data_IF_651260303582
#
_entry.id   IF_651260303582
#
_cell.length_a   1.000
_cell.length_b   1.000
_cell.length_c   1.000
_cell.angle_alpha   90.00
_cell.angle_beta   90.00
_cell.angle_gamma   90.00
#
_symmetry.space_group_name_H-M   'P 1'
#
loop_
_entity.id
_entity.type
_entity.pdbx_description
1 polymer ?
#
# COMPACT_ATOMS: atom_id res chain seq x y z
N UNK A 1 -4.45 -21.68 35.87
CA UNK A 1 -5.48 -21.91 34.57
C UNK A 1 -6.06 -20.99 33.86
N UNK A 2 -6.95 -21.00 34.08
CA UNK A 2 -7.98 -19.41 33.64
C UNK A 2 -7.65 -18.08 33.03
N UNK A 3 -6.75 -17.64 33.78
CA UNK A 3 -6.06 -16.10 32.63
C UNK A 3 -5.21 -16.50 32.15
N UNK A 4 -4.74 -17.93 31.77
CA UNK A 4 -3.88 -17.74 30.00
C UNK A 4 -4.55 -17.89 29.30
N UNK A 5 -6.15 -19.12 29.46
CA UNK A 5 -7.18 -18.74 27.96
C UNK A 5 -7.64 -17.27 28.11
N UNK A 6 -8.17 -16.42 29.23
CA UNK A 6 -8.30 -14.66 28.93
C UNK A 6 -6.98 -14.75 28.05
N UNK A 7 -5.91 -14.81 28.46
CA UNK A 7 -4.91 -13.94 27.73
C UNK A 7 -4.27 -14.31 26.37
N UNK A 8 -4.91 -15.72 25.94
CA UNK A 8 -5.00 -16.25 24.46
C UNK A 8 -6.56 -15.48 23.68
N UNK A 9 -7.56 -15.60 24.08
CA UNK A 9 -8.78 -15.20 24.15
C UNK A 9 -8.35 -13.30 23.27
N UNK A 10 -7.35 -12.44 24.44
CA UNK A 10 -7.30 -11.16 23.87
C UNK A 10 -6.49 -11.12 22.65
N UNK A 11 -5.95 -12.02 23.05
CA UNK A 11 -4.10 -12.06 22.14
C UNK A 11 -5.42 -12.59 20.55
N UNK A 12 -5.94 -13.43 20.77
CA UNK A 12 -6.64 -14.00 19.09
C UNK A 12 -7.52 -12.94 18.41
N UNK A 13 -8.47 -11.72 19.81
CA UNK A 13 -9.50 -10.62 18.92
C UNK A 13 -8.54 -9.82 18.80
N UNK A 14 -7.33 -9.50 19.16
CA UNK A 14 -6.27 -8.37 18.88
C UNK A 14 -5.84 -8.63 17.67
N UNK A 15 -5.50 -9.84 17.00
CA UNK A 15 -4.78 -10.64 16.29
C UNK A 15 -5.82 -10.14 15.11
N UNK A 16 -7.16 -10.66 15.36
CA UNK A 16 -8.18 -10.87 14.05
C UNK A 16 -8.58 -9.87 14.09
N UNK A 17 -8.65 -8.24 14.63
CA UNK A 17 -8.79 -7.07 14.08
C UNK A 17 -7.31 -6.52 13.40
N UNK A 18 -6.47 -6.75 13.60
CA UNK A 18 -4.81 -6.79 12.87
C UNK A 18 -5.05 -7.35 11.77
N UNK A 19 -5.99 -8.52 11.16
CA UNK A 19 -6.11 -9.20 9.95
C UNK A 19 -7.73 -8.47 9.65
N UNK A 20 -8.22 -7.98 10.26
CA UNK A 20 -9.59 -7.03 9.12
C UNK A 20 -9.15 -5.93 9.07
N UNK A 21 -8.20 -5.06 9.50
CA UNK A 21 -7.77 -3.91 9.57
C UNK A 21 -6.84 -3.76 8.19
N UNK A 22 -6.04 -4.65 7.72
CA UNK A 22 -5.20 -4.78 6.67
C UNK A 22 -5.89 -4.58 5.44
N UNK A 23 -5.46 -3.82 4.86
CA UNK A 23 -5.84 -3.11 3.95
C UNK A 23 -6.04 -3.90 2.70
N UNK A 24 -6.57 -4.07 1.32
CA UNK A 24 -6.40 -4.39 0.07
C UNK A 24 -5.87 -3.56 -0.85
N UNK A 25 -5.92 -4.78 -2.08
CA UNK A 25 -4.94 -3.84 -3.25
C UNK A 25 -6.13 -2.49 -4.09
N UNK A 26 -7.16 -2.65 -3.38
CA UNK A 26 -8.36 -1.79 -3.88
C UNK A 26 -8.43 -0.37 -3.36
N UNK A 27 -8.22 -0.64 -1.62
CA UNK A 27 -8.36 0.36 -0.80
C UNK A 27 -6.40 1.25 -1.18
N UNK A 28 -5.49 0.55 -1.86
CA UNK A 28 -4.62 1.04 -1.79
C UNK A 28 -4.64 1.78 -3.19
N UNK A 29 -5.13 1.32 -4.49
CA UNK A 29 -5.57 2.03 -5.51
C UNK A 29 -6.24 3.40 -5.09
N UNK A 30 -7.33 3.23 -4.37
CA UNK A 30 -7.78 4.41 -3.60
C UNK A 30 -7.12 5.21 -3.48
N UNK A 31 -6.26 5.40 -2.01
CA UNK A 31 -5.57 5.98 -1.58
C UNK A 31 -4.80 6.59 -2.57
N UNK A 32 -4.04 5.44 -3.54
CA UNK A 32 -2.86 6.22 -4.36
C UNK A 32 -3.51 7.35 -5.07
N UNK A 33 -4.92 7.33 -5.76
CA UNK A 33 -5.27 8.10 -6.59
C UNK A 33 -5.34 9.53 -5.81
N UNK A 34 -6.04 9.39 -4.21
CA UNK A 34 -6.36 10.40 -3.63
C UNK A 34 -4.99 11.10 -3.39
N UNK A 35 -3.92 10.60 -2.98
CA UNK A 35 -2.42 11.11 -2.67
C UNK A 35 -2.13 12.07 -3.98
N UNK A 36 -2.20 11.17 -5.03
CA UNK A 36 -1.32 12.20 -6.24
C UNK A 36 -2.64 13.00 -6.47
N UNK A 37 -3.68 13.36 -6.32
CA UNK A 37 -4.94 14.35 -6.57
C UNK A 37 -4.40 15.28 -5.11
N UNK A 38 -3.91 15.47 -4.08
CA UNK A 38 -3.63 16.63 -3.45
C UNK A 38 -2.61 17.94 -3.72
N UNK A 39 -1.99 16.87 -4.80
CA UNK A 39 -1.11 17.86 -5.79
C UNK A 39 -1.48 18.42 -7.20
N UNK A 40 -2.73 17.78 -7.50
CA UNK A 40 -2.85 18.37 -9.12
C UNK A 40 -4.17 18.63 -9.34
N UNK A 41 -4.21 19.87 -10.26
CA UNK A 41 -5.17 20.79 -10.43
C UNK A 41 -5.44 20.33 -11.89
N UNK A 42 -6.81 20.96 -12.37
CA UNK A 42 -7.36 21.08 -13.62
C UNK A 42 -7.54 20.07 -14.57
N UNK A 43 -6.98 19.91 -15.43
CA UNK A 43 -6.82 19.19 -16.66
C UNK A 43 -6.20 17.57 -16.08
N UNK A 44 -5.04 17.61 -15.24
CA UNK A 44 -4.26 16.42 -15.01
C UNK A 44 -5.06 15.68 -13.97
N UNK A 45 -5.69 16.17 -13.02
CA UNK A 45 -6.56 15.51 -12.24
C UNK A 45 -7.94 14.90 -12.48
N UNK A 46 -8.51 15.54 -13.52
CA UNK A 46 -9.77 15.05 -14.63
C UNK A 46 -9.00 13.45 -15.13
N UNK A 47 -7.72 13.76 -15.82
CA UNK A 47 -7.72 12.08 -16.10
C UNK A 47 -7.58 11.28 -15.29
N UNK A 48 -6.60 11.89 -14.37
CA UNK A 48 -6.42 10.77 -13.11
C UNK A 48 -8.12 10.24 -12.33
N UNK A 49 -8.80 10.69 -12.59
CA UNK A 49 -10.25 11.12 -11.68
C UNK A 49 -10.98 9.74 -12.51
N UNK A 50 -10.85 9.65 -14.20
CA UNK A 50 -11.41 8.82 -14.91
C UNK A 50 -10.51 7.79 -15.41
N UNK A 51 -9.34 7.80 -15.28
CA UNK A 51 -8.35 6.41 -15.87
C UNK A 51 -6.66 6.04 -14.51
N UNK A 52 -7.00 6.73 -13.54
CA UNK A 52 -6.39 6.47 -12.68
C UNK A 52 -6.76 5.15 -11.65
N UNK A 53 -7.45 4.43 -11.67
CA UNK A 53 -7.80 3.38 -10.94
C UNK A 53 -6.80 2.32 -11.91
N UNK A 54 -7.55 2.15 -13.14
CA UNK A 54 -6.75 0.94 -14.07
C UNK A 54 -5.65 0.83 -14.11
N UNK A 55 -5.19 2.49 -13.97
CA UNK A 55 -3.39 2.66 -14.19
C UNK A 55 -3.03 2.04 -13.23
N UNK A 56 -3.29 2.50 -12.18
CA UNK A 56 -2.63 2.43 -10.47
C UNK A 56 -2.68 0.85 -10.85
N UNK A 57 -3.84 0.25 -10.34
CA UNK A 57 -4.21 -1.58 -10.47
C UNK A 57 -3.13 -2.45 -11.50
N UNK A 58 -2.83 -1.49 -12.00
CA UNK A 58 -2.06 -2.34 -13.08
C UNK A 58 -0.40 -2.50 -13.00
N UNK A 59 -0.29 -1.17 -13.00
CA UNK A 59 1.05 -1.19 -12.06
C UNK A 59 1.78 -1.60 -10.98
N UNK A 60 0.61 -1.94 -10.15
CA UNK A 60 1.08 -2.49 -8.68
C UNK A 60 0.94 -3.77 -8.72
N UNK A 61 2.10 -4.50 -7.93
CA UNK A 61 2.25 -5.68 -7.65
C UNK A 61 1.82 -5.69 -5.70
N UNK A 62 0.57 -6.66 -5.31
CA UNK A 62 0.62 -6.47 -3.73
C UNK A 62 0.53 -8.07 -3.29
N UNK A 63 1.52 -7.65 -1.97
CA UNK A 63 1.88 -9.13 -1.70
C UNK A 63 1.02 -9.32 0.10
N UNK A 64 0.35 -9.68 0.74
CA UNK A 64 -0.47 -9.79 1.29
C UNK A 64 0.05 -10.98 2.96
N UNK A 65 0.81 -10.54 3.83
CA UNK A 65 1.19 -11.04 4.51
C UNK A 65 0.04 -11.28 6.04
N UNK A 66 -0.95 -11.46 6.21
CA UNK A 66 -2.47 -11.50 7.20
C UNK A 66 -2.35 -9.93 7.90
N UNK A 67 -1.32 -9.09 8.27
CA UNK A 67 -1.48 -8.49 9.48
C UNK A 67 -1.10 -6.77 8.75
N UNK A 68 -0.49 -7.06 7.30
CA UNK A 68 0.02 -5.95 6.52
C UNK A 68 0.07 -6.68 5.22
N UNK A 69 0.12 -5.58 4.28
CA UNK A 69 0.27 -5.69 3.04
C UNK A 69 1.78 -4.78 2.17
N UNK A 70 2.21 -5.26 1.33
CA UNK A 70 3.11 -4.55 0.59
C UNK A 70 2.63 -4.36 -0.98
N UNK A 71 3.11 -3.26 -1.32
CA UNK A 71 2.23 -2.47 -2.65
C UNK A 71 3.13 -1.94 -3.18
N UNK A 72 3.83 -2.87 -4.11
CA UNK A 72 5.17 -2.52 -4.76
C UNK A 72 4.05 -1.68 -6.59
N UNK A 73 4.45 -0.53 -7.27
CA UNK A 73 4.29 -0.10 -7.77
C UNK A 73 5.24 0.88 -8.77
N UNK A 74 5.27 0.21 -10.50
CA UNK A 74 6.28 0.29 -11.02
C UNK A 74 5.68 1.75 -11.74
N UNK A 75 6.40 2.56 -12.28
CA UNK A 75 6.37 3.63 -12.61
C UNK A 75 7.06 3.67 -14.12
N UNK A 76 8.41 3.14 -14.16
CA UNK A 76 9.38 3.34 -15.33
C UNK A 76 10.36 1.68 -15.35
N UNK A 77 11.46 1.67 -16.18
CA UNK A 77 11.91 -0.01 -15.78
C UNK A 77 12.74 0.10 -14.37
N UNK A 78 12.82 1.49 -14.41
CA UNK A 78 14.38 1.95 -13.30
C UNK A 78 13.10 2.03 -11.77
N UNK A 79 12.44 2.41 -12.01
CA UNK A 79 11.74 3.03 -10.78
C UNK A 79 10.13 2.78 -10.25
N UNK A 80 10.53 1.93 -9.43
CA UNK A 80 9.81 1.01 -7.99
C UNK A 80 9.74 1.87 -6.86
N UNK A 81 8.23 2.39 -6.79
CA UNK A 81 7.84 2.37 -5.63
C UNK A 81 7.32 1.51 -4.26
N UNK A 82 7.58 1.40 -3.31
CA UNK A 82 7.29 0.55 -2.24
C UNK A 82 6.38 1.07 -1.22
N UNK A 83 5.05 0.81 -0.82
CA UNK A 83 4.26 0.97 0.04
C UNK A 83 3.67 0.14 1.13
N UNK A 84 3.83 -0.03 2.17
CA UNK A 84 3.45 -0.62 3.49
C UNK A 84 1.80 -0.33 3.87
N UNK A 85 0.88 -0.91 3.24
CA UNK A 85 -0.32 -0.64 4.14
C UNK A 85 -0.73 -1.81 5.24
N UNK A 86 -1.03 -1.16 6.30
CA UNK A 86 -1.35 -1.78 7.62
C UNK A 86 -2.45 -0.94 8.44
N UNK A 87 -3.40 -1.51 9.43
CA UNK A 87 -4.27 -1.13 10.19
C UNK A 87 -5.01 0.19 9.26
N UNK A 88 -5.07 0.19 8.03
CA UNK A 88 -6.25 0.81 7.46
C UNK A 88 -5.07 1.90 6.77
N UNK A 89 -4.16 2.13 6.83
CA UNK A 89 -2.73 3.18 6.73
C UNK A 89 -2.22 2.57 5.68
N UNK A 90 -1.81 3.81 5.36
CA UNK A 90 -0.40 3.45 4.07
C UNK A 90 0.65 4.40 4.24
N UNK A 91 2.19 3.58 4.39
CA UNK A 91 2.72 4.11 4.71
C UNK A 91 4.27 4.11 3.33
N UNK A 92 4.48 5.06 2.76
CA UNK A 92 5.64 4.99 1.67
C UNK A 92 7.03 4.53 1.96
N UNK A 93 7.98 3.80 1.66
CA UNK A 93 8.80 3.38 1.89
C UNK A 93 9.85 4.36 0.47
N UNK A 94 10.73 4.99 1.47
CA UNK A 94 11.94 5.55 0.58
C UNK A 94 12.63 4.35 0.07
N UNK A 95 12.48 4.34 -1.22
CA UNK A 95 13.41 3.17 -2.20
C UNK A 95 14.55 3.89 -2.85
N UNK A 96 15.57 3.15 -2.67
CA UNK A 96 16.73 3.85 -2.88
C UNK A 96 16.80 3.54 -4.67
N UNK A 97 16.87 4.58 -5.40
CA UNK A 97 17.32 4.27 -6.99
C UNK A 97 18.21 3.84 -7.28
N UNK A 98 18.44 2.31 -7.69
CA UNK A 98 19.60 1.56 -8.02
C UNK A 98 20.19 2.90 -9.22
N UNK A 99 21.09 3.46 -8.79
CA UNK A 99 21.88 3.90 -9.67
C UNK A 99 23.00 3.51 -10.52
N UNK A 100 22.43 2.86 -11.25
CA UNK A 100 23.66 1.59 -12.29
C UNK A 100 24.27 2.76 -12.95
N UNK A 101 24.43 4.01 -13.19
CA UNK A 101 25.12 4.61 -13.96
C UNK A 101 26.28 5.23 -13.79
N UNK A 102 26.79 4.74 -12.46
CA UNK A 102 28.04 5.11 -11.96
C UNK A 102 29.54 4.44 -12.07
N UNK A 103 29.70 3.07 -12.69
CA UNK A 103 30.55 2.94 -13.55
C UNK A 103 30.35 2.34 -14.76
N UNK A 104 30.70 3.50 -16.01
CA UNK A 104 31.51 2.83 -17.25
C UNK A 104 31.82 4.14 -17.46
#
# INVERSE_FOLDING_TARGET
MKKKYIAFIVFGFIFGIMVLSNPSKDDFVSWSKEEIMKDTNGLVGLGIKMFGDPLINNATESSNYLVFSVYKTKISEEETFKTVGLFNNFIPIPTKVNDERSVK
#
